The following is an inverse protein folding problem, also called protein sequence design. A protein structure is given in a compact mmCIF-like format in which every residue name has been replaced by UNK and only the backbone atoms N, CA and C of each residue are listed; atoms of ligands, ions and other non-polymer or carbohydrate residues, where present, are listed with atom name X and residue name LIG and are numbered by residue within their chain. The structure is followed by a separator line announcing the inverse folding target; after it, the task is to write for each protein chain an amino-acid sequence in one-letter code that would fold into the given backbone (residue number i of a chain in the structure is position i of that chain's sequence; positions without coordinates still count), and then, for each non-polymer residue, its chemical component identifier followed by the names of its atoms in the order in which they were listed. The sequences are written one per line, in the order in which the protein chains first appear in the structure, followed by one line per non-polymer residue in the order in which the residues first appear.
data_IF_145249114600
#
_entry.id   IF_145249114600
#
_cell.length_a   1.000
_cell.length_b   1.000
_cell.length_c   1.000
_cell.angle_alpha   90.00
_cell.angle_beta   90.00
_cell.angle_gamma   90.00
#
_symmetry.space_group_name_H-M   'P 1'
#
loop_
_entity.id
_entity.type
_entity.pdbx_description
1 polymer ?
#
# COMPACT_ATOMS: atom_id res chain seq x y z
N UNK A 1 -25.35 -16.36 -60.81
CA UNK A 1 -25.77 -16.10 -59.18
C UNK A 1 -24.78 -17.37 -58.63
N UNK A 2 -23.94 -18.09 -58.58
CA UNK A 2 -23.10 -18.60 -58.13
C UNK A 2 -21.55 -17.98 -57.56
N UNK A 3 -21.26 -17.17 -58.20
CA UNK A 3 -20.39 -16.06 -58.08
C UNK A 3 -20.62 -15.03 -57.11
N UNK A 4 -21.22 -14.89 -56.76
CA UNK A 4 -21.81 -13.28 -56.11
C UNK A 4 -22.20 -13.92 -54.82
N UNK A 5 -22.24 -15.17 -54.46
CA UNK A 5 -22.70 -15.53 -53.10
C UNK A 5 -21.23 -15.97 -52.62
N UNK A 6 -20.40 -16.55 -52.87
CA UNK A 6 -18.70 -16.49 -53.10
C UNK A 6 -18.05 -15.26 -52.81
N UNK A 7 -18.50 -13.99 -52.97
CA UNK A 7 -17.81 -12.90 -52.54
C UNK A 7 -18.48 -12.14 -51.43
N UNK A 8 -19.65 -12.74 -51.65
CA UNK A 8 -20.47 -11.97 -50.05
C UNK A 8 -19.87 -12.45 -49.07
N UNK A 9 -20.02 -14.00 -49.36
CA UNK A 9 -18.77 -14.93 -47.80
C UNK A 9 -17.89 -14.43 -47.78
N UNK A 10 -16.78 -14.18 -48.70
CA UNK A 10 -15.81 -14.33 -48.64
C UNK A 10 -15.65 -12.53 -47.94
N UNK A 11 -16.35 -11.78 -47.91
CA UNK A 11 -16.00 -10.05 -47.54
C UNK A 11 -16.85 -9.91 -45.81
N UNK A 12 -17.65 -11.80 -45.84
CA UNK A 12 -18.20 -11.65 -44.67
C UNK A 12 -17.43 -11.81 -43.28
N UNK A 13 -16.40 -13.09 -43.82
CA UNK A 13 -15.22 -14.10 -43.32
C UNK A 13 -13.77 -12.77 -43.08
N UNK A 14 -13.87 -11.88 -43.64
CA UNK A 14 -12.73 -11.05 -43.82
C UNK A 14 -13.53 -9.62 -42.67
N UNK A 15 -14.71 -9.47 -41.98
CA UNK A 15 -14.96 -8.72 -41.37
C UNK A 15 -15.57 -9.27 -40.29
N UNK A 16 -15.47 -11.18 -40.24
CA UNK A 16 -15.17 -11.36 -38.69
C UNK A 16 -13.50 -11.87 -38.53
N UNK A 17 -12.50 -11.53 -39.19
CA UNK A 17 -11.32 -11.68 -38.70
C UNK A 17 -11.24 -10.42 -38.32
N UNK A 18 -11.12 -9.18 -38.20
CA UNK A 18 -10.77 -8.37 -38.10
C UNK A 18 -10.70 -8.11 -36.44
N UNK A 19 -9.43 -8.75 -35.93
CA UNK A 19 -9.18 -8.82 -34.19
C UNK A 19 -10.00 -7.53 -33.82
N UNK A 20 -11.55 -7.94 -33.03
CA UNK A 20 -11.80 -7.20 -32.01
C UNK A 20 -10.43 -6.41 -31.37
N UNK A 21 -9.69 -5.55 -31.08
CA UNK A 21 -9.00 -4.83 -30.46
C UNK A 21 -9.90 -4.63 -28.85
N UNK A 22 -9.37 -5.78 -28.07
CA UNK A 22 -9.98 -6.13 -27.06
C UNK A 22 -8.87 -4.81 -26.26
N UNK A 23 -9.64 -3.56 -25.38
CA UNK A 23 -9.25 -3.02 -24.65
C UNK A 23 -8.03 -3.27 -23.90
N UNK A 24 -7.55 -4.43 -23.76
CA UNK A 24 -6.49 -4.61 -23.21
C UNK A 24 -5.10 -3.42 -22.65
N UNK A 25 -5.45 -3.40 -21.17
CA UNK A 25 -4.45 -2.48 -20.47
C UNK A 25 -2.96 -2.82 -20.56
N UNK A 26 -2.30 -2.20 -21.41
CA UNK A 26 -0.93 -2.34 -21.39
C UNK A 26 -0.07 -2.24 -19.60
N UNK A 27 -0.28 -3.28 -19.19
CA UNK A 27 0.19 -3.39 -17.65
C UNK A 27 1.69 -3.38 -17.63
N UNK A 28 2.53 -2.94 -18.41
CA UNK A 28 4.05 -2.66 -18.10
C UNK A 28 4.61 -3.84 -17.77
N UNK A 29 5.62 -3.78 -17.88
CA UNK A 29 6.88 -5.39 -17.18
C UNK A 29 6.90 -4.93 -15.88
N UNK A 30 6.72 -5.63 -14.24
CA UNK A 30 7.15 -5.93 -13.42
C UNK A 30 8.89 -6.48 -12.93
N UNK A 31 9.58 -5.73 -12.48
CA UNK A 31 10.82 -6.28 -12.24
C UNK A 31 11.23 -6.59 -11.19
N UNK A 32 12.04 -7.15 -10.34
CA UNK A 32 11.82 -7.16 -9.02
C UNK A 32 13.28 -6.57 -8.95
N UNK A 33 13.03 -5.47 -7.75
CA UNK A 33 14.43 -4.76 -7.61
C UNK A 33 15.15 -4.93 -6.42
N UNK A 34 14.90 -5.73 -5.43
CA UNK A 34 15.24 -6.33 -4.53
C UNK A 34 15.03 -7.90 -3.59
N UNK A 35 15.98 -8.40 -3.25
CA UNK A 35 15.22 -9.43 -2.30
C UNK A 35 15.58 -9.07 -0.96
N UNK A 36 14.74 -9.73 0.15
CA UNK A 36 15.12 -9.38 1.25
C UNK A 36 16.09 -10.22 1.97
N UNK A 37 16.62 -9.69 3.03
CA UNK A 37 18.34 -10.70 3.86
C UNK A 37 16.60 -12.25 4.18
N UNK A 38 18.04 -12.77 4.26
CA UNK A 38 17.48 -14.26 4.72
C UNK A 38 16.79 -14.36 6.26
N UNK A 39 16.26 -14.55 6.61
CA UNK A 39 15.44 -14.70 8.01
C UNK A 39 14.39 -13.14 8.14
N UNK A 40 14.20 -12.37 6.58
CA UNK A 40 13.01 -11.39 6.98
C UNK A 40 12.11 -11.75 6.15
N UNK A 41 11.10 -10.96 5.92
CA UNK A 41 9.84 -11.21 5.72
C UNK A 41 8.63 -10.44 5.63
N UNK A 42 7.67 -10.21 4.75
CA UNK A 42 7.09 -9.49 4.89
C UNK A 42 7.14 -7.81 4.62
N UNK A 43 8.06 -7.39 3.51
CA UNK A 43 8.30 -5.86 3.19
C UNK A 43 6.75 -5.11 3.27
N UNK A 44 6.53 -4.00 3.80
CA UNK A 44 5.38 -3.02 3.99
C UNK A 44 5.61 -1.85 3.93
N UNK A 45 5.94 -0.58 4.33
CA UNK A 45 5.88 0.47 4.77
C UNK A 45 7.41 0.77 3.85
N UNK A 46 7.58 1.70 2.73
CA UNK A 46 8.95 1.49 1.79
C UNK A 46 8.38 3.49 1.62
N UNK A 47 10.14 4.21 2.00
CA UNK A 47 10.24 5.48 1.42
C UNK A 47 11.63 5.33 0.99
N UNK A 48 11.95 6.17 0.45
CA UNK A 48 13.18 7.03 -0.39
C UNK A 48 14.06 7.79 0.10
N UNK A 49 15.50 8.42 0.51
CA UNK A 49 15.94 9.39 0.81
C UNK A 49 16.54 10.03 -0.27
N UNK A 50 17.04 11.26 -0.14
CA UNK A 50 17.72 12.29 -1.04
C UNK A 50 18.35 11.74 -2.22
N UNK A 51 19.20 10.80 -1.30
CA UNK A 51 20.01 9.97 -2.33
C UNK A 51 19.61 8.67 -3.15
N UNK A 52 18.35 8.35 -2.88
CA UNK A 52 17.28 7.48 -3.61
C UNK A 52 17.94 6.35 -3.06
N UNK A 53 18.60 6.08 -1.91
CA UNK A 53 18.19 4.31 -0.89
C UNK A 53 17.00 4.51 -0.45
N UNK A 54 17.09 3.19 -0.43
CA UNK A 54 15.28 2.60 -0.02
C UNK A 54 14.86 2.46 1.47
N UNK A 55 14.76 2.77 1.92
CA UNK A 55 14.02 2.30 3.66
C UNK A 55 12.85 1.15 3.61
N UNK A 56 13.00 0.48 4.17
CA UNK A 56 11.65 -0.62 3.88
C UNK A 56 11.61 -1.13 5.93
N UNK A 57 10.65 -1.23 6.52
CA UNK A 57 9.93 -1.99 7.70
C UNK A 57 9.13 -2.86 6.70
N UNK A 58 8.88 -4.29 7.91
CA UNK A 58 8.41 -4.93 7.98
C UNK A 58 7.58 -5.55 8.51
N UNK A 59 6.65 -5.98 8.36
CA UNK A 59 5.41 -7.03 9.48
C UNK A 59 5.49 -8.27 9.72
N UNK A 60 6.28 -8.77 10.83
CA UNK A 60 7.09 -9.71 11.46
C UNK A 60 6.30 -10.87 12.15
N UNK A 61 4.99 -10.93 11.69
CA UNK A 61 4.00 -11.55 12.37
C UNK A 61 4.53 -13.02 12.79
N UNK A 62 5.18 -13.73 12.06
CA UNK A 62 5.83 -14.94 12.36
C UNK A 62 7.02 -14.70 13.63
N UNK A 63 6.98 -14.03 13.55
CA UNK A 63 8.08 -13.60 14.97
C UNK A 63 7.49 -13.35 15.93
N UNK A 64 8.28 -13.48 16.99
CA UNK A 64 7.53 -13.84 18.53
C UNK A 64 7.11 -12.58 19.09
N UNK A 65 5.69 -11.71 19.90
CA UNK A 65 5.45 -10.75 20.18
C UNK A 65 6.35 -9.82 20.91
N UNK A 66 7.40 -10.58 21.63
CA UNK A 66 8.62 -9.82 22.48
C UNK A 66 9.79 -9.19 20.94
N UNK A 67 9.16 -9.78 19.61
CA UNK A 67 10.83 -9.12 18.94
C UNK A 67 10.31 -7.86 18.52
N UNK A 68 11.54 -7.36 18.79
CA UNK A 68 11.67 -5.77 17.72
C UNK A 68 11.46 -6.28 16.29
N UNK A 69 10.83 -4.58 15.90
CA UNK A 69 10.77 -4.85 14.31
C UNK A 69 11.95 -4.41 13.67
N UNK A 70 12.52 -4.64 12.41
CA UNK A 70 13.32 -3.76 11.53
C UNK A 70 12.99 -3.09 10.28
N UNK A 71 14.44 -2.33 10.19
CA UNK A 71 14.24 -1.50 9.07
C UNK A 71 15.19 -2.19 8.34
N UNK A 72 15.00 -2.47 6.84
CA UNK A 72 15.78 -2.56 5.82
C UNK A 72 16.16 -1.20 5.06
N UNK A 73 17.66 -1.54 4.61
CA UNK A 73 18.27 -0.54 4.09
C UNK A 73 18.58 -1.04 2.44
N UNK A 74 18.46 -0.29 1.45
CA UNK A 74 18.97 -0.89 0.20
C UNK A 74 19.60 0.16 -0.23
N UNK A 75 20.35 0.08 -1.44
CA UNK A 75 21.31 0.93 -2.36
C UNK A 75 19.75 1.46 -3.47
N UNK A 76 19.76 2.79 -4.52
CA UNK A 76 19.27 3.13 -5.35
C UNK A 76 19.36 1.73 -6.32
N UNK A 77 19.84 0.69 -6.37
CA UNK A 77 19.97 -0.34 -7.76
C UNK A 77 19.44 -1.59 -6.54
N UNK A 78 18.98 -1.63 -5.50
CA UNK A 78 18.38 -2.66 -4.58
C UNK A 78 19.18 -3.76 -4.13
N UNK A 79 20.60 -3.52 -4.02
CA UNK A 79 21.48 -4.01 -3.36
C UNK A 79 21.14 -3.96 -1.16
N UNK A 80 20.85 -4.70 -0.81
CA UNK A 80 21.14 -4.65 0.61
C UNK A 80 22.51 -4.34 1.37
N UNK A 81 22.25 -3.07 1.83
CA UNK A 81 23.08 -2.39 2.79
C UNK A 81 23.27 -2.90 4.19
N UNK A 82 22.04 -2.17 4.85
CA UNK A 82 22.14 -3.03 6.31
C UNK A 82 20.57 -3.59 6.73
N UNK A 83 20.95 -4.29 7.70
CA UNK A 83 19.19 -4.47 8.23
C UNK A 83 19.42 -3.63 10.14
N UNK A 84 18.68 -3.10 10.29
CA UNK A 84 18.86 -2.34 11.79
C UNK A 84 17.43 -2.91 12.67
N UNK A 85 17.60 -3.39 14.20
CA UNK A 85 16.90 -3.63 14.95
C UNK A 85 16.18 -2.15 15.14
N UNK A 86 15.22 -1.97 15.49
CA UNK A 86 14.28 -0.59 15.83
C UNK A 86 14.09 -1.07 17.26
N UNK A 87 15.20 -0.58 18.33
CA UNK A 87 14.74 -0.54 19.31
C UNK A 87 13.28 0.05 20.03
N UNK A 88 12.77 -0.82 20.81
CA UNK A 88 11.65 -0.30 21.84
C UNK A 88 10.35 -0.22 20.90
N UNK A 89 10.59 -0.84 19.44
CA UNK A 89 9.36 -1.30 18.97
C UNK A 89 8.82 -2.65 18.85
N UNK A 90 7.55 -2.52 18.71
CA UNK A 90 6.70 -3.81 18.16
C UNK A 90 7.84 -4.49 16.93
N UNK A 91 6.78 -5.85 16.52
CA UNK A 91 7.31 -6.42 15.47
C UNK A 91 6.65 -5.94 14.06
N UNK A 92 4.98 -5.32 14.15
CA UNK A 92 4.27 -5.09 13.39
C UNK A 92 4.64 -3.78 12.95
N UNK A 93 5.61 -3.37 12.34
CA UNK A 93 5.75 -1.87 11.50
C UNK A 93 4.98 -1.93 10.02
N UNK A 94 4.28 -1.05 10.10
CA UNK A 94 3.35 -0.70 8.67
C UNK A 94 3.85 -0.14 7.92
N UNK A 95 3.86 1.65 8.53
CA UNK A 95 4.44 2.38 7.68
C UNK A 95 5.72 3.57 7.66
N UNK A 96 6.51 3.91 6.94
CA UNK A 96 7.47 4.78 7.17
C UNK A 96 7.66 5.97 6.06
N UNK A 97 8.18 7.16 6.71
CA UNK A 97 8.97 8.31 5.95
C UNK A 97 9.39 9.18 6.56
N UNK A 98 10.20 10.19 5.63
CA UNK A 98 10.75 10.75 6.10
C UNK A 98 10.33 12.72 6.38
N UNK A 99 10.67 12.93 7.95
CA UNK A 99 10.06 14.33 7.62
C UNK A 99 10.25 15.61 6.80
N UNK A 100 9.86 15.98 6.26
CA UNK A 100 10.11 16.62 5.51
C UNK A 100 11.13 17.96 6.08
N UNK A 101 10.42 18.28 7.40
CA UNK A 101 11.47 19.86 7.54
C UNK A 101 12.20 19.35 8.64
N UNK A 102 12.33 17.83 9.04
CA UNK A 102 13.40 17.69 10.72
C UNK A 102 14.66 16.73 10.01
N UNK A 103 14.23 16.18 8.54
CA UNK A 103 14.98 14.81 7.73
C UNK A 103 14.90 13.11 8.81
N UNK A 104 13.80 13.56 10.20
CA UNK A 104 13.67 12.30 10.67
C UNK A 104 12.91 11.22 10.07
N UNK A 105 13.48 10.20 10.37
CA UNK A 105 12.50 8.65 10.03
C UNK A 105 11.69 8.16 10.88
N UNK A 106 10.41 8.32 10.51
CA UNK A 106 9.28 8.75 11.12
C UNK A 106 8.76 6.73 10.45
N UNK A 107 8.31 6.29 11.94
CA UNK A 107 7.54 4.59 11.53
C UNK A 107 6.14 4.33 12.30
N UNK A 108 5.34 4.03 11.41
CA UNK A 108 4.14 3.13 12.57
C UNK A 108 4.62 1.94 13.07
N UNK A 109 4.36 2.33 13.94
CA UNK A 109 4.43 1.30 14.80
C UNK A 109 2.89 0.42 15.54
N UNK A 110 2.55 -0.49 14.79
CA UNK A 110 0.85 -0.58 14.79
C UNK A 110 0.65 -1.43 15.84
N UNK A 111 1.09 -2.49 16.49
CA UNK A 111 0.70 -3.17 17.55
C UNK A 111 1.00 -2.45 18.77
N UNK A 112 1.70 -1.40 18.86
CA UNK A 112 2.00 -0.63 20.16
C UNK A 112 1.52 0.89 20.07
N UNK A 113 0.76 1.04 18.75
CA UNK A 113 -0.10 2.37 18.83
C UNK A 113 0.47 3.93 18.84
N UNK A 114 1.15 3.35 18.34
CA UNK A 114 2.49 4.92 18.63
C UNK A 114 3.54 4.65 17.00
N UNK A 115 3.48 6.15 16.86
CA UNK A 115 5.27 6.37 15.75
C UNK A 115 6.22 7.13 16.69
N UNK A 116 7.44 5.94 16.12
CA UNK A 116 8.87 6.13 16.77
C UNK A 116 9.56 7.29 15.67
N UNK A 117 10.68 7.86 16.49
CA UNK A 117 11.41 8.91 15.39
C UNK A 117 12.44 7.84 15.75
N UNK A 118 13.26 7.23 14.21
CA UNK A 118 13.61 6.41 14.47
C UNK A 118 15.19 6.78 14.13
N UNK A 119 17.02 6.52 14.58
CA UNK A 119 17.94 6.62 13.66
C UNK A 119 18.33 5.71 13.49
N UNK A 120 18.35 5.64 11.61
CA UNK A 120 18.26 4.45 9.95
C UNK A 120 19.72 4.08 10.36
N UNK A 121 21.04 4.53 11.14
CA UNK A 121 21.94 4.23 11.08
C UNK A 121 22.34 3.09 12.73
N UNK A 122 21.55 3.30 14.06
CA UNK A 122 21.73 2.51 15.36
C UNK A 122 20.69 1.65 15.46
N UNK A 123 19.09 1.96 14.78
CA UNK A 123 17.82 1.51 15.26
C UNK A 123 17.94 2.41 16.68
N UNK A 124 18.25 3.08 17.10
CA UNK A 124 17.87 4.25 18.59
C UNK A 124 16.15 4.74 17.88
N UNK A 125 15.59 4.51 19.30
CA UNK A 125 14.55 4.97 18.57
C UNK A 125 13.86 6.05 19.58
N UNK A 126 13.23 6.64 19.43
CA UNK A 126 11.98 7.31 20.45
C UNK A 126 10.48 8.16 20.13
N UNK A 127 9.71 7.62 21.10
CA UNK A 127 7.78 8.01 20.97
C UNK A 127 8.16 9.44 20.23
N UNK A 128 7.54 9.70 18.78
CA UNK A 128 7.77 10.68 18.25
C UNK A 128 5.54 11.17 18.67
N UNK A 129 4.75 10.06 18.31
CA UNK A 129 3.39 10.23 18.41
C UNK A 129 2.95 8.85 19.02
N UNK A 130 1.84 9.67 20.04
CA UNK A 130 0.84 8.70 20.78
C UNK A 130 -0.65 8.90 20.48
N UNK A 131 -1.36 8.36 20.74
CA UNK A 131 -2.71 8.36 20.24
C UNK A 131 -3.99 8.12 21.43
N UNK A 132 -5.02 8.39 21.65
CA UNK A 132 -5.54 7.88 22.71
C UNK A 132 -7.11 6.95 21.69
N UNK A 133 -7.61 6.27 22.97
CA UNK A 133 -8.65 5.33 22.54
C UNK A 133 -8.81 3.97 22.59
N UNK A 134 -9.62 3.10 22.40
CA UNK A 134 -10.03 1.94 22.56
C UNK A 134 -9.07 1.10 21.72
N UNK A 135 -8.06 0.30 21.22
CA UNK A 135 -7.78 -0.74 20.04
C UNK A 135 -7.18 0.28 18.96
N UNK A 136 -6.39 1.43 19.19
CA UNK A 136 -6.13 2.15 17.58
C UNK A 136 -5.04 1.14 17.17
N UNK A 137 -5.60 1.29 15.41
CA UNK A 137 -4.88 0.44 14.81
C UNK A 137 -4.42 1.69 13.70
N UNK A 138 -3.28 2.18 13.96
CA UNK A 138 -2.24 3.12 13.38
C UNK A 138 -1.67 2.41 12.23
N UNK A 139 -1.69 3.10 11.16
CA UNK A 139 -1.64 2.27 9.26
C UNK A 139 -0.47 3.07 8.85
N UNK A 140 -1.02 4.48 7.73
CA UNK A 140 -0.55 5.15 7.00
C UNK A 140 0.36 6.46 7.71
N UNK A 141 0.78 6.61 7.21
CA UNK A 141 1.07 8.46 7.62
C UNK A 141 2.01 9.38 6.18
N UNK A 142 1.38 10.66 6.50
CA UNK A 142 1.69 11.57 5.38
C UNK A 142 2.12 13.24 6.22
N UNK A 143 2.63 13.82 5.76
CA UNK A 143 3.00 15.39 6.27
C UNK A 143 2.48 16.42 5.42
N UNK A 144 1.92 17.49 6.17
CA UNK A 144 1.77 18.89 5.31
C UNK A 144 3.16 19.45 5.15
N UNK A 145 3.03 20.22 4.44
CA UNK A 145 4.45 21.79 4.12
C UNK A 145 4.52 21.95 5.29
N UNK A 146 3.90 22.13 6.54
CA UNK A 146 4.34 23.06 7.63
C UNK A 146 4.85 21.56 8.81
N UNK A 147 5.13 20.67 8.70
CA UNK A 147 5.87 19.57 8.91
C UNK A 147 4.70 18.49 10.24
N UNK A 148 3.54 19.65 9.82
CA UNK A 148 2.63 18.40 10.80
C UNK A 148 2.27 17.06 10.05
N UNK A 149 2.11 16.44 11.14
CA UNK A 149 2.10 14.39 10.71
C UNK A 149 0.55 14.10 11.04
N UNK A 150 0.23 13.45 9.42
CA UNK A 150 -0.69 12.59 10.07
C UNK A 150 -1.05 11.58 9.81
N UNK A 151 -1.91 10.65 10.41
CA UNK A 151 -1.75 9.40 10.92
C UNK A 151 -2.68 8.19 10.50
N UNK A 152 -3.00 7.44 9.69
CA UNK A 152 -4.76 6.81 10.06
C UNK A 152 -4.70 6.16 11.18
N UNK A 153 -6.01 5.60 11.43
CA UNK A 153 -6.53 4.88 12.26
C UNK A 153 -7.58 3.67 11.38
N UNK A 154 -7.18 2.87 11.15
CA UNK A 154 -7.92 1.66 10.54
C UNK A 154 -8.80 1.12 11.11
N UNK A 155 -8.97 0.97 12.57
CA UNK A 155 -9.66 0.37 13.64
C UNK A 155 -11.36 1.62 13.89
N UNK A 156 -10.42 2.72 14.27
CA UNK A 156 -11.71 3.55 14.84
C UNK A 156 -11.87 4.81 13.46
N UNK A 157 -11.50 4.90 12.51
CA UNK A 157 -11.93 5.16 11.37
C UNK A 157 -11.35 6.84 11.84
N UNK A 158 -10.17 6.95 12.24
CA UNK A 158 -9.86 8.17 12.43
C UNK A 158 -8.72 8.67 12.01
N UNK A 159 -8.10 9.61 11.37
CA UNK A 159 -6.98 10.43 11.42
C UNK A 159 -6.50 11.64 12.04
N UNK A 160 -5.48 11.14 12.80
CA UNK A 160 -4.76 11.77 14.04
C UNK A 160 -4.17 12.55 13.17
N UNK A 161 -3.60 13.88 13.80
CA UNK A 161 -2.79 14.92 13.30
C UNK A 161 -2.14 15.22 14.62
N UNK A 162 -0.62 15.49 14.65
CA UNK A 162 0.46 16.02 15.65
C UNK A 162 0.99 16.82 15.01
N UNK A 163 1.59 18.02 15.75
CA UNK A 163 2.70 18.91 14.77
C UNK A 163 3.83 18.39 14.69
N UNK A 164 4.95 19.08 14.19
CA UNK A 164 6.34 18.83 13.65
C UNK A 164 7.28 18.22 14.97
N UNK A 165 7.05 18.64 15.56
CA UNK A 165 7.88 18.12 16.98
C UNK A 165 7.64 17.04 17.93
N UNK A 166 6.31 16.51 17.40
CA UNK A 166 5.26 15.18 17.96
C UNK A 166 4.47 15.38 19.28
N UNK A 167 4.04 14.28 19.87
CA UNK A 167 3.45 14.85 21.32
C UNK A 167 1.88 13.25 21.22
N UNK A 168 1.06 14.04 22.12
CA UNK A 168 -0.31 13.19 21.78
C UNK A 168 -0.73 14.30 20.65
N UNK A 169 -1.33 13.18 19.61
CA UNK A 169 -2.25 13.10 18.45
C UNK A 169 -3.51 13.69 18.31
N UNK A 170 -3.85 14.67 17.91
CA UNK A 170 -5.41 14.99 18.22
C UNK A 170 -6.22 14.54 16.98
N UNK A 171 -7.40 13.90 17.13
CA UNK A 171 -8.33 13.59 15.47
C UNK A 171 -8.58 14.82 15.06
N UNK A 172 -7.94 14.84 13.40
CA UNK A 172 -8.26 15.80 12.46
C UNK A 172 -9.07 15.45 12.13
N UNK A 173 -10.15 14.30 11.92
CA UNK A 173 -11.38 13.82 11.25
C UNK A 173 -11.63 12.78 11.77
N UNK A 174 -13.17 12.45 12.21
CA UNK A 174 -13.38 11.03 12.42
C UNK A 174 -14.64 10.51 11.44
N UNK A 175 -14.75 9.79 10.54
CA UNK A 175 -15.64 9.71 9.70
C UNK A 175 -15.86 7.63 9.51
N UNK A 176 -17.40 7.08 9.66
CA UNK A 176 -18.01 6.11 9.53
C UNK A 176 -16.93 5.66 7.99
N UNK A 177 -17.03 6.61 7.02
CA UNK A 177 -16.47 6.29 5.59
C UNK A 177 -14.94 5.56 5.94
N UNK A 178 -13.95 6.14 6.99
CA UNK A 178 -13.11 5.41 7.25
C UNK A 178 -12.98 4.27 7.94
N UNK A 179 -14.20 3.83 8.35
CA UNK A 179 -14.16 2.43 9.01
C UNK A 179 -14.07 1.25 8.40
N UNK A 180 -13.50 0.31 8.67
CA UNK A 180 -14.04 -0.88 8.32
C UNK A 180 -15.65 -1.37 8.12
N UNK A 181 -16.47 -1.84 7.47
CA UNK A 181 -17.35 -2.37 7.54
C UNK A 181 -18.07 -3.77 7.62
N UNK A 182 -16.76 -4.33 6.10
CA UNK A 182 -16.69 -5.57 5.84
C UNK A 182 -15.70 -6.35 6.40
N UNK A 183 -15.56 -7.69 7.08
CA UNK A 183 -14.58 -8.37 7.49
C UNK A 183 -14.21 -9.39 6.48
N UNK A 184 -13.09 -10.31 6.57
CA UNK A 184 -11.61 -9.73 6.45
C UNK A 184 -11.42 -9.26 5.39
N UNK A 185 -10.53 -8.39 5.27
CA UNK A 185 -9.25 -7.28 6.29
C UNK A 185 -10.31 -6.60 6.79
N UNK A 186 -10.19 -6.54 8.49
CA UNK A 186 -10.73 -5.03 8.92
C UNK A 186 -9.90 -4.14 9.27
N UNK A 187 -8.99 -3.57 8.20
CA UNK A 187 -8.58 -2.86 8.15
C UNK A 187 -8.98 -1.56 7.22
N UNK A 188 -9.46 -0.28 7.40
CA UNK A 188 -10.67 0.43 7.36
C UNK A 188 -9.37 1.59 6.46
N UNK A 189 -9.41 2.72 6.76
CA UNK A 189 -8.70 3.53 6.75
C UNK A 189 -6.85 3.47 6.46
N UNK A 190 -6.50 3.09 5.26
CA UNK A 190 -5.09 2.03 5.49
C UNK A 190 -4.29 3.63 4.88
N UNK A 191 -4.21 3.90 3.44
CA UNK A 191 -2.82 4.69 3.46
C UNK A 191 -3.64 6.12 2.86
N UNK A 192 -2.75 7.14 3.14
CA UNK A 192 -3.10 8.85 2.61
C UNK A 192 -2.59 9.35 1.91
N UNK A 193 -2.50 10.42 0.78
CA UNK A 193 -1.89 11.57 0.16
C UNK A 193 -2.61 12.73 0.17
N UNK A 194 -2.19 14.16 0.27
CA UNK A 194 -2.73 15.36 0.19
C UNK A 194 -2.45 15.35 -1.20
N UNK A 195 -3.38 15.66 -2.20
CA UNK A 195 -3.18 16.51 -3.37
C UNK A 195 -1.95 17.71 -3.60
N UNK A 196 -1.41 17.89 -4.80
CA UNK A 196 -0.47 18.75 -4.77
C UNK A 196 -0.61 20.35 -4.36
N UNK A 197 -1.75 20.38 -4.14
CA UNK A 197 -2.23 21.90 -3.93
C UNK A 197 -3.01 22.07 -2.53
N UNK A 198 -2.96 20.64 -1.68
CA UNK A 198 -3.82 20.32 -0.42
C UNK A 198 -4.48 20.56 -0.35
N UNK A 199 -5.64 20.55 -1.62
CA UNK A 199 -7.06 21.06 -1.02
C UNK A 199 -7.90 20.44 -0.82
N UNK A 200 -7.62 18.34 -1.01
CA UNK A 200 -8.15 17.74 -0.94
C UNK A 200 -7.22 16.24 -0.06
N UNK A 201 -7.31 15.99 0.75
CA UNK A 201 -6.80 13.99 1.06
C UNK A 201 -7.12 13.20 0.46
N UNK A 202 -6.78 12.56 0.03
CA UNK A 202 -7.42 11.18 -0.43
C UNK A 202 -6.93 10.12 0.87
N UNK A 203 -8.17 9.22 0.75
CA UNK A 203 -7.59 7.60 1.77
C UNK A 203 -8.52 6.74 1.02
N UNK A 204 -7.11 5.93 1.08
CA UNK A 204 -7.66 4.47 1.05
C UNK A 204 -8.64 3.74 2.03
N UNK A 205 -9.41 2.76 1.81
CA UNK A 205 -9.75 2.29 2.36
C UNK A 205 -10.20 0.64 2.02
N UNK A 206 -9.53 -0.33 2.50
CA UNK A 206 -9.18 -1.25 1.78
C UNK A 206 -10.20 -2.43 2.26
N UNK A 207 -11.04 -2.73 3.50
CA UNK A 207 -11.85 -3.45 3.78
C UNK A 207 -13.24 -3.08 3.10
N UNK A 208 -13.55 -1.93 2.40
CA UNK A 208 -14.59 -1.11 2.53
C UNK A 208 -14.51 -1.37 0.75
N UNK A 209 -13.38 -1.41 0.10
CA UNK A 209 -12.74 -1.18 -1.72
C UNK A 209 -13.05 0.22 -1.95
N UNK A 210 -13.20 1.02 -1.07
CA UNK A 210 -13.24 2.52 -1.61
C UNK A 210 -11.92 3.32 -1.31
N UNK A 211 -11.87 4.29 -2.31
CA UNK A 211 -11.11 5.85 -1.63
C UNK A 211 -11.87 6.98 -1.48
N UNK A 212 -11.94 7.14 -0.03
CA UNK A 212 -12.34 8.63 0.64
C UNK A 212 -11.79 9.99 -0.03
N UNK A 213 -12.54 10.70 -0.21
CA UNK A 213 -11.47 12.59 -0.20
C UNK A 213 -12.39 13.12 0.66
N UNK A 214 -11.76 14.02 0.98
CA UNK A 214 -11.56 14.64 2.31
C UNK A 214 -11.07 16.04 1.81
N UNK A 215 -12.23 16.91 1.67
CA UNK A 215 -11.87 18.03 0.75
C UNK A 215 -11.17 18.65 2.12
N UNK A 216 -10.30 19.90 1.69
CA UNK A 216 -8.91 20.62 3.00
C UNK A 216 -9.60 22.28 2.32
N UNK A 217 -9.55 22.95 3.68
CA UNK A 217 -9.47 24.59 3.53
C UNK A 217 -8.80 25.25 4.86
N UNK A 218 -8.45 26.53 4.29
CA UNK A 218 -7.61 27.09 4.77
C UNK A 218 -5.66 26.66 5.10
N UNK A 219 -5.11 27.72 5.41
CA UNK A 219 -3.60 27.36 5.77
C UNK A 219 -2.71 26.35 6.75
N UNK A 220 -4.82 26.22 7.79
CA UNK A 220 -4.41 25.27 8.87
C UNK A 220 -4.89 23.71 8.34
N UNK A 221 -5.14 23.86 6.90
CA UNK A 221 -5.69 22.53 6.53
C UNK A 221 -6.70 21.88 7.51
N UNK A 222 -7.49 22.64 7.54
CA UNK A 222 -8.99 21.86 8.36
C UNK A 222 -9.98 21.18 7.32
N UNK A 223 -10.64 20.01 7.76
CA UNK A 223 -11.23 18.87 7.39
C UNK A 223 -12.37 19.67 6.89
N UNK A 224 -12.72 18.54 5.88
CA UNK A 224 -14.35 19.43 5.34
C UNK A 224 -15.22 17.52 5.60
N UNK A 225 -16.20 17.75 4.66
CA UNK A 225 -16.72 16.52 4.96
C UNK A 225 -16.64 15.23 4.43
N UNK A 226 -15.93 14.21 4.81
CA UNK A 226 -15.46 13.21 3.93
C UNK A 226 -16.48 12.32 3.22
N UNK A 227 -16.10 12.47 1.64
CA UNK A 227 -17.10 11.60 0.31
C UNK A 227 -16.37 10.53 -0.11
N UNK A 228 -17.23 9.47 -0.04
CA UNK A 228 -16.93 8.54 -1.43
C UNK A 228 -16.57 9.17 -2.50
N UNK A 229 -14.85 9.07 -2.82
CA UNK A 229 -14.48 9.29 -4.52
C UNK A 229 -14.77 8.37 -5.10
N UNK A 230 -14.22 7.06 -5.27
CA UNK A 230 -14.51 5.55 -5.85
C UNK A 230 -14.90 4.94 -5.16
N UNK A 231 -15.91 4.59 -5.29
CA UNK A 231 -16.41 2.99 -4.59
C UNK A 231 -16.11 1.75 -5.32
N UNK A 232 -16.06 0.91 -5.02
CA UNK A 232 -15.06 -0.45 -5.20
C UNK A 232 -13.97 -0.43 -6.43
N UNK A 233 -13.41 -0.23 -6.05
CA UNK A 233 -11.68 -0.17 -6.65
C UNK A 233 -11.51 -1.16 -6.66
N UNK A 234 -11.68 -2.39 -6.74
CA UNK A 234 -11.85 -3.77 -7.37
C UNK A 234 -10.61 -4.64 -6.75
N UNK A 235 -10.27 -4.41 -5.56
CA UNK A 235 -8.76 -4.78 -5.51
C UNK A 235 -8.02 -4.75 -4.17
N UNK A 236 -8.71 -4.11 -3.03
CA UNK A 236 -8.29 -3.82 -1.60
C UNK A 236 -7.61 -2.60 -2.03
N UNK A 237 -7.69 -1.19 -2.03
CA UNK A 237 -7.25 -0.19 -2.27
C UNK A 237 -6.32 -0.03 -0.98
N UNK A 238 -4.64 -0.02 -0.91
CA UNK A 238 -3.03 -0.13 0.32
C UNK A 238 -3.20 1.18 0.13
N UNK A 239 -1.56 0.76 -0.53
CA UNK A 239 -0.62 2.21 -0.45
C UNK A 239 -1.09 3.00 -1.59
N UNK A 240 -0.89 4.62 -1.19
CA UNK A 240 -1.37 5.60 -2.01
C UNK A 240 -0.47 6.50 -2.09
N UNK A 241 0.11 7.10 -3.90
CA UNK A 241 0.83 8.19 -3.35
C UNK A 241 0.39 9.31 -5.18
N UNK A 242 0.45 10.31 -4.88
CA UNK A 242 -0.06 11.16 -5.70
C UNK A 242 1.32 11.57 -6.72
N UNK A 243 1.02 11.66 -7.92
CA UNK A 243 2.08 12.19 -9.16
C UNK A 243 1.84 14.01 -8.79
N UNK A 244 2.39 14.57 -9.81
CA UNK A 244 2.85 15.78 -10.16
C UNK A 244 1.54 16.66 -11.08
N UNK A 245 0.52 15.48 -11.59
CA UNK A 245 -0.52 16.05 -12.22
C UNK A 245 -1.73 15.46 -11.48
N UNK A 246 -1.48 15.31 -9.82
CA UNK A 246 -3.08 14.84 -8.81
C UNK A 246 -3.16 13.78 -9.33
N UNK A 247 -2.66 12.61 -10.18
CA UNK A 247 -3.30 11.60 -10.28
C UNK A 247 -2.85 10.35 -8.79
N UNK A 248 -4.10 9.77 -8.49
CA UNK A 248 -3.96 8.96 -7.61
C UNK A 248 -3.13 7.45 -8.12
N UNK A 249 -2.28 7.32 -7.57
CA UNK A 249 -1.24 5.83 -7.84
C UNK A 249 -1.76 5.05 -6.21
N UNK A 250 -2.16 3.72 -6.65
CA UNK A 250 -3.00 2.85 -5.54
C UNK A 250 -2.41 1.41 -5.98
N UNK A 251 -1.69 0.83 -4.87
CA UNK A 251 -1.30 -0.35 -4.77
C UNK A 251 -2.99 -1.29 -4.82
N UNK A 252 -3.44 -2.37 -4.85
CA UNK A 252 -4.06 -2.72 -4.56
C UNK A 252 -4.06 -4.53 -4.29
N UNK A 253 -3.88 -5.15 -3.09
CA UNK A 253 -3.07 -5.69 -2.77
C UNK A 253 -4.16 -7.19 -3.03
N UNK A 254 -5.37 -7.32 -3.26
CA UNK A 254 -6.21 -8.65 -3.01
C UNK A 254 -6.18 -8.81 -5.25
N UNK A 255 -5.95 -7.88 -5.97
CA UNK A 255 -5.81 -7.78 -7.37
C UNK A 255 -4.31 -8.09 -7.88
N UNK A 256 -3.54 -7.75 -7.14
CA UNK A 256 -2.14 -7.70 -7.20
C UNK A 256 -1.68 -6.59 -8.34
N UNK A 257 -2.02 -5.65 -8.54
CA UNK A 257 -1.90 -4.44 -9.56
C UNK A 257 -1.42 -2.86 -8.79
N UNK A 258 -1.27 -2.35 -9.80
CA UNK A 258 -1.37 -0.83 -9.31
C UNK A 258 -2.88 -0.09 -10.30
N UNK A 259 -3.40 0.64 -9.63
CA UNK A 259 -4.20 1.27 -10.49
C UNK A 259 -3.90 2.45 -10.40
N UNK A 260 -4.03 3.54 -11.34
CA UNK A 260 -3.66 4.94 -11.97
C UNK A 260 -4.72 5.68 -12.11
N UNK A 261 -5.94 6.73 -11.26
CA UNK A 261 -6.77 7.25 -11.20
C UNK A 261 -6.96 8.59 -11.33
N UNK A 262 -7.35 9.05 -12.39
CA UNK A 262 -7.51 10.54 -12.67
C UNK A 262 -8.13 11.64 -11.07
N UNK A 263 -7.28 12.36 -10.95
CA UNK A 263 -7.95 13.48 -10.06
C UNK A 263 -9.41 13.89 -9.79
N UNK A 264 -10.04 13.84 -11.27
CA UNK A 264 -11.40 14.80 -10.80
C UNK A 264 -12.63 13.86 -10.37
N UNK A 265 -12.97 12.18 -11.25
CA UNK A 265 -13.71 11.87 -11.51
C UNK A 265 -13.49 10.25 -10.74
N UNK A 266 -11.91 10.14 -10.49
CA UNK A 266 -11.50 9.05 -10.32
C UNK A 266 -11.99 7.69 -11.29
N UNK A 267 -11.62 8.03 -12.46
CA UNK A 267 -11.79 7.09 -13.67
C UNK A 267 -10.02 6.20 -13.98
N UNK A 268 -10.53 4.86 -14.40
CA UNK A 268 -8.90 4.59 -13.92
C UNK A 268 -8.73 4.98 -15.07
N UNK A 269 -7.18 5.08 -15.03
CA UNK A 269 -6.27 5.88 -16.52
C UNK A 269 -5.47 4.59 -17.01
N UNK A 270 -4.99 4.01 -15.71
CA UNK A 270 -4.05 2.98 -16.33
C UNK A 270 -4.38 1.96 -14.80
N UNK A 271 -3.97 0.46 -15.35
CA UNK A 271 -3.32 -0.95 -14.70
C UNK A 271 -1.96 -1.17 -15.31
N UNK A 272 -1.48 -1.22 -13.94
CA UNK A 272 0.29 -1.67 -13.68
C UNK A 272 0.26 -3.04 -13.01
N UNK A 273 0.82 -3.60 -13.67
CA UNK A 273 1.54 -5.03 -13.53
C UNK A 273 0.53 -6.28 -12.98
N UNK A 274 0.90 -6.99 -12.73
CA UNK A 274 -0.02 -8.21 -12.40
C UNK A 274 0.70 -9.16 -11.24
N UNK A 275 0.43 -10.69 -10.92
CA UNK A 275 0.81 -11.34 -10.53
C UNK A 275 0.93 -12.81 -11.70
N UNK A 276 2.00 -13.14 -11.82
CA UNK A 276 3.08 -14.11 -12.91
C UNK A 276 2.71 -15.46 -12.58
N UNK A 277 3.24 -15.99 -11.34
CA UNK A 277 3.77 -16.93 -10.30
C UNK A 277 4.56 -16.75 -9.28
N UNK A 278 4.77 -17.91 -8.67
CA UNK A 278 6.48 -18.39 -7.86
C UNK A 278 7.45 -18.72 -8.90
N UNK A 279 8.45 -17.81 -8.69
CA UNK A 279 9.80 -18.19 -9.54
C UNK A 279 10.40 -19.74 -8.82
N UNK A 280 11.45 -20.47 -9.35
CA UNK A 280 11.94 -21.63 -9.08
C UNK A 280 12.80 -21.58 -7.36
N UNK A 281 12.78 -20.00 -7.15
CA UNK A 281 13.60 -19.90 -6.36
C UNK A 281 12.49 -19.44 -5.00
N UNK A 282 11.52 -19.41 -5.10
CA UNK A 282 10.08 -19.02 -3.98
C UNK A 282 10.05 -17.68 -3.96
N UNK A 283 10.33 -17.07 -4.73
CA UNK A 283 10.33 -15.35 -5.46
C UNK A 283 8.84 -15.23 -5.98
N UNK A 284 7.84 -13.92 -5.61
CA UNK A 284 6.75 -13.75 -6.76
C UNK A 284 7.58 -13.52 -7.83
N UNK A 285 6.67 -13.65 -8.92
CA UNK A 285 7.04 -13.09 -10.23
C UNK A 285 5.78 -11.96 -10.19
N UNK A 286 5.99 -11.08 -10.86
CA UNK A 286 5.47 -9.64 -10.73
C UNK A 286 5.13 -9.24 -8.98
N UNK A 287 3.47 -8.98 -8.75
CA UNK A 287 3.24 -8.20 -7.72
C UNK A 287 2.72 -9.82 -6.93
N UNK A 288 2.51 -9.63 -5.57
CA UNK A 288 1.70 -10.71 -4.52
C UNK A 288 1.36 -10.11 -3.21
N UNK A 289 0.61 -9.70 -3.23
CA UNK A 289 0.14 -8.80 -2.08
C UNK A 289 0.94 -7.42 -2.12
N UNK A 290 1.03 -6.42 -2.69
CA UNK A 290 1.14 -5.48 -2.83
C UNK A 290 0.59 -4.47 -2.22
N UNK A 291 1.45 -3.60 -1.56
CA UNK A 291 1.12 -2.86 -0.33
C UNK A 291 1.88 -1.27 -0.63
N UNK A 292 2.65 -1.06 -0.06
CA UNK A 292 3.16 0.30 -0.01
C UNK A 292 4.14 0.89 -1.37
N UNK A 293 3.88 1.92 -2.03
CA UNK A 293 4.58 2.03 -2.95
C UNK A 293 5.37 3.40 -2.63
N UNK A 294 6.31 3.55 -3.89
CA UNK A 294 7.05 4.84 -3.45
C UNK A 294 7.48 5.68 -5.39
N UNK A 295 7.65 6.44 -5.39
CA UNK A 295 8.18 7.09 -6.36
C UNK A 295 9.84 7.14 -6.47
N UNK A 296 10.66 6.81 -7.39
CA UNK A 296 12.29 6.09 -7.56
C UNK A 296 12.83 6.53 -8.58
N UNK A 297 12.75 7.72 -9.04
CA UNK A 297 13.27 8.00 -10.68
C UNK A 297 12.10 8.12 -11.16
N UNK A 298 12.42 7.52 -12.49
CA UNK A 298 11.32 6.72 -13.72
C UNK A 298 10.96 5.36 -13.37
N UNK A 299 11.50 4.79 -11.93
CA UNK A 299 10.23 3.77 -11.59
C UNK A 299 9.21 3.86 -10.74
N UNK A 300 8.54 3.29 -10.15
CA UNK A 300 7.76 2.89 -8.85
C UNK A 300 7.92 1.96 -8.32
N UNK A 301 8.84 1.87 -7.14
CA UNK A 301 8.98 0.70 -6.45
C UNK A 301 7.91 0.29 -5.45
N UNK A 302 7.57 -0.90 -5.13
CA UNK A 302 6.19 -1.80 -4.55
C UNK A 302 7.07 -2.59 -3.93
N UNK A 303 6.41 -3.03 -2.52
CA UNK A 303 6.63 -4.01 -1.25
C UNK A 303 5.52 -5.15 -1.80
N UNK A 304 6.30 -6.36 -1.59
CA UNK A 304 5.08 -7.17 -2.17
C UNK A 304 5.17 -8.01 -0.59
N UNK A 305 4.22 -7.46 0.41
CA UNK A 305 4.08 -7.84 1.42
C UNK A 305 3.59 -9.75 1.50
N UNK A 306 3.20 -10.50 0.75
CA UNK A 306 3.21 -11.40 0.07
C UNK A 306 3.02 -12.46 1.40
N UNK A 307 1.70 -11.76 2.07
CA UNK A 307 1.17 -12.45 3.47
C UNK A 307 0.51 -13.93 3.23
N UNK A 308 0.46 -14.36 4.34
CA UNK A 308 -0.31 -15.69 4.11
C UNK A 308 -1.60 -15.26 5.12
N UNK A 309 -2.30 -14.58 5.05
CA UNK A 309 -3.43 -13.63 6.32
C UNK A 309 -4.30 -14.96 6.62
N UNK A 310 -4.28 -15.83 6.28
CA UNK A 310 -5.36 -17.05 6.41
C UNK A 310 -4.52 -17.95 7.93
N UNK A 311 -3.71 -18.33 7.62
CA UNK A 311 -2.74 -18.55 8.64
C UNK A 311 -2.22 -17.75 9.97
N UNK A 312 -2.45 -16.21 9.66
CA UNK A 312 -2.24 -15.64 10.58
C UNK A 312 -3.77 -15.27 11.10
N UNK A 313 -4.63 -14.83 10.51
CA UNK A 313 -5.67 -15.34 11.27
C UNK A 313 -6.27 -16.09 12.11
N UNK A 314 -5.68 -17.67 11.47
CA UNK A 314 -6.39 -18.76 12.13
C UNK A 314 -5.58 -18.63 13.69
N UNK A 315 -3.75 -18.29 13.29
CA UNK A 315 -3.27 -18.37 14.55
C UNK A 315 -3.95 -17.44 15.64
N UNK A 316 -4.11 -15.87 15.34
CA UNK A 316 -4.88 -15.17 15.73
C UNK A 316 -6.25 -15.97 16.40
N UNK A 317 -6.94 -16.49 15.86
CA UNK A 317 -8.36 -17.00 16.19
C UNK A 317 -8.24 -17.93 17.48
N UNK A 318 -6.77 -18.70 17.14
CA UNK A 318 -6.38 -19.88 18.85
C UNK A 318 -6.16 -18.96 19.85
N UNK A 319 -5.33 -18.07 19.66
CA UNK A 319 -4.55 -17.39 20.70
C UNK A 319 -5.95 -16.38 21.19
N UNK A 320 -6.98 -15.83 20.35
CA UNK A 320 -8.07 -15.61 21.02
C UNK A 320 -9.46 -15.84 21.41
N UNK A 321 -9.26 -17.81 21.75
CA UNK A 321 -10.90 -18.14 21.27
C UNK A 321 -11.69 -17.89 20.61
N UNK A 322 -10.90 -17.52 19.35
CA UNK A 322 -12.80 -17.01 18.43
C UNK A 322 -12.75 -17.95 17.20
N UNK A 323 -13.87 -18.05 16.61
CA UNK A 323 -14.01 -19.41 15.44
C UNK A 323 -13.31 -18.97 14.33
N UNK A 324 -12.85 -20.12 13.65
CA UNK A 324 -11.37 -20.19 12.48
C UNK A 324 -12.06 -19.71 11.50
N UNK A 325 -11.85 -18.93 10.34
CA UNK A 325 -12.62 -18.72 9.24
C UNK A 325 -12.44 -20.10 8.39
N UNK A 326 -13.31 -20.27 7.70
CA UNK A 326 -13.86 -21.70 6.88
C UNK A 326 -12.65 -22.09 5.93
N UNK A 327 -12.45 -23.14 5.13
CA UNK A 327 -11.10 -23.58 4.36
C UNK A 327 -11.71 -22.41 3.42
N UNK A 328 -13.40 -21.86 2.66
CA UNK A 328 -13.53 -21.39 1.36
C UNK A 328 -13.13 -19.69 1.59
N UNK A 329 -13.47 -19.53 2.87
CA UNK A 329 -13.07 -17.78 2.88
C UNK A 329 -11.84 -17.96 3.21
N UNK A 330 -10.77 -18.57 3.39
CA UNK A 330 -9.59 -18.42 3.62
C UNK A 330 -8.63 -18.79 2.55
N UNK A 331 -9.52 -19.67 0.90
CA UNK A 331 -8.62 -19.35 -0.07
C UNK A 331 -9.30 -17.92 -0.66
N UNK A 332 -10.34 -17.64 -0.72
CA UNK A 332 -10.65 -16.25 -1.32
C UNK A 332 -9.61 -15.17 -0.92
N UNK A 333 -9.32 -15.24 0.63
CA UNK A 333 -8.45 -14.05 1.00
C UNK A 333 -7.16 -13.96 0.18
N UNK A 334 -6.14 -15.08 0.53
CA UNK A 334 -4.53 -15.36 0.60
C UNK A 334 -4.77 -15.86 -1.03
N UNK A 335 -5.62 -16.31 -1.83
CA UNK A 335 -5.36 -17.32 -2.99
C UNK A 335 -4.19 -18.25 -2.65
N UNK A 336 -4.22 -19.15 -3.31
CA UNK A 336 -3.20 -20.58 -3.13
C UNK A 336 -1.75 -20.00 -3.33
N UNK A 337 -1.24 -19.13 -3.29
CA UNK A 337 0.10 -18.86 -3.74
C UNK A 337 1.21 -18.39 -2.33
N UNK A 338 0.51 -17.56 -1.23
CA UNK A 338 1.12 -16.92 -0.25
C UNK A 338 2.37 -18.27 0.72
N UNK A 339 1.60 -19.66 1.00
CA UNK A 339 2.19 -19.75 1.71
C UNK A 339 3.40 -21.18 0.67
N UNK A 340 3.64 -20.36 -0.57
CA UNK A 340 4.93 -20.75 -1.58
C UNK A 340 5.75 -20.04 -1.24
N UNK A 341 5.60 -19.09 -1.31
CA UNK A 341 6.33 -17.70 -1.13
C UNK A 341 7.78 -18.12 0.03
N UNK A 342 8.67 -18.00 -0.50
CA UNK A 342 10.17 -18.55 0.27
C UNK A 342 11.17 -17.11 0.17
N UNK A 343 10.63 -16.04 -0.61
CA UNK A 343 11.59 -15.01 -1.03
C UNK A 343 10.71 -14.16 -1.09
N UNK A 344 10.84 -13.19 0.29
CA UNK A 344 10.11 -11.55 -0.31
C UNK A 344 10.97 -10.40 -0.76
N UNK A 345 10.21 -9.59 -1.57
CA UNK A 345 10.52 -8.85 -2.61
C UNK A 345 10.18 -7.73 -3.10
N UNK A 346 11.09 -6.86 -3.05
CA UNK A 346 10.73 -5.11 -3.31
C UNK A 346 10.54 -5.55 -5.10
N UNK A 347 9.40 -4.99 -5.73
CA UNK A 347 9.14 -4.80 -7.39
C UNK A 347 9.75 -3.82 -7.53
N UNK A 348 9.46 -3.02 -8.94
CA UNK A 348 9.73 -2.30 -9.54
C UNK A 348 8.64 -2.12 -10.50
N UNK A 349 8.66 -0.96 -11.56
CA UNK A 349 7.58 -0.94 -12.52
C UNK A 349 7.74 0.37 -12.95
N UNK A 350 8.39 0.50 -14.35
CA UNK A 350 8.04 1.82 -14.82
C UNK A 350 7.13 2.86 -14.52
N UNK A 351 7.70 4.23 -14.23
CA UNK A 351 6.11 5.26 -14.01
C UNK A 351 6.12 5.93 -15.39
N UNK A 352 5.37 5.25 -16.36
CA UNK A 352 4.73 5.31 -17.59
C UNK A 352 3.43 5.34 -17.23
N UNK A 353 2.54 5.87 -18.03
CA UNK A 353 0.84 5.57 -18.32
C UNK A 353 0.88 5.82 -19.19
N UNK A 354 0.39 4.27 -20.01
CA UNK A 354 0.37 4.59 -20.92
C UNK A 354 -0.77 5.16 -22.00
N UNK A 355 -0.29 5.64 -23.08
CA UNK A 355 -0.88 6.55 -24.23
C UNK A 355 -1.70 8.09 -23.24
N UNK A 356 -1.11 8.50 -22.33
CA UNK A 356 -1.43 9.74 -21.27
C UNK A 356 -0.40 10.80 -21.90
N UNK A 357 0.97 10.34 -22.18
CA UNK A 357 2.35 11.17 -22.57
C UNK A 357 2.92 10.65 -23.65
#
# INVERSE_FOLDING_TARGET
MRTDIAKTILILLVLLATPLATNAWERGKVERFATLPAGEAHPEGITVDGEGNVYVVTVAANKPRTSEGVLLVFDPQGKHLRTVGIKGSSRLLLDIGFHPQTGKLLVVDYEAAKVLSVDSSTGASSVFMTVTGKNPGLDGLTFDDAGNVYVTDAHQGIIWKVGPDGGEGSAWVTSPLLKPTRLPPAIGANDMAFNNEKTAMFVSNTANDTIVRIPVTGSTLEPGTPEVFVNRVGGGPDGLIIDEHDNLWITCNQSNEILVLEPTQGRVIAKLGDFGGIDRDGAPIGFLWSNSLVFHGEDVLVTNLSFDYAAALSQLSDELGLPHLDARSQRTIDGPWADQVKIHTISKIRRQIPGVY
#
